data_IF_859334527149
#
_entry.id   IF_859334527149
#
_cell.length_a   1.000
_cell.length_b   1.000
_cell.length_c   1.000
_cell.angle_alpha   90.00
_cell.angle_beta   90.00
_cell.angle_gamma   90.00
#
_symmetry.space_group_name_H-M   'P 1'
#
loop_
_entity.id
_entity.type
_entity.pdbx_description
1 polymer ?
#
# COMPACT_ATOMS: atom_id res chain seq x y z
N UNK A 1 23.75 -68.89 42.75
CA UNK A 1 23.70 -67.50 43.36
C UNK A 1 23.83 -66.32 42.86
N UNK A 2 22.97 -65.78 42.56
CA UNK A 2 22.88 -65.02 41.25
C UNK A 2 22.86 -62.90 41.66
N UNK A 3 23.91 -62.38 41.76
CA UNK A 3 23.79 -60.70 42.13
C UNK A 3 23.44 -60.11 41.19
N UNK A 4 22.48 -60.31 40.80
CA UNK A 4 21.43 -58.67 40.37
C UNK A 4 22.71 -57.05 41.05
N UNK A 5 23.30 -56.78 39.91
CA UNK A 5 23.35 -55.23 40.11
C UNK A 5 22.76 -54.26 39.50
N UNK A 6 22.33 -53.18 40.38
CA UNK A 6 21.27 -52.44 40.33
C UNK A 6 21.58 -51.48 39.25
N UNK A 7 20.82 -50.74 38.32
CA UNK A 7 20.86 -49.86 37.27
C UNK A 7 20.60 -48.92 37.64
N UNK A 8 21.50 -48.45 38.68
CA UNK A 8 20.84 -46.34 39.34
C UNK A 8 21.62 -45.40 38.62
N UNK A 9 23.02 -45.64 37.30
CA UNK A 9 23.49 -44.92 36.85
C UNK A 9 22.70 -44.80 35.57
N UNK A 10 21.67 -45.57 34.87
CA UNK A 10 20.93 -45.04 33.67
C UNK A 10 19.81 -43.90 33.79
N UNK A 11 19.66 -43.63 35.08
CA UNK A 11 18.00 -42.95 35.15
C UNK A 11 18.49 -41.35 35.45
N UNK A 12 19.62 -41.32 35.50
CA UNK A 12 20.19 -39.38 35.87
C UNK A 12 20.61 -38.80 34.27
N UNK A 13 20.58 -39.32 33.36
CA UNK A 13 20.77 -39.41 32.16
C UNK A 13 19.53 -38.76 31.54
N UNK A 14 18.90 -39.47 31.42
CA UNK A 14 17.56 -39.36 30.69
C UNK A 14 16.40 -38.24 31.22
N UNK A 15 16.51 -37.58 32.43
CA UNK A 15 16.31 -36.40 33.09
C UNK A 15 16.37 -35.09 32.75
N UNK A 16 17.65 -35.00 31.93
CA UNK A 16 18.04 -34.35 31.46
C UNK A 16 18.21 -33.89 29.64
N UNK A 17 17.12 -34.90 29.45
CA UNK A 17 16.59 -34.49 27.80
C UNK A 17 15.42 -33.90 27.58
N UNK A 18 14.88 -33.94 29.10
CA UNK A 18 13.55 -32.59 28.74
C UNK A 18 13.52 -31.15 29.10
N UNK A 19 14.75 -30.68 28.64
CA UNK A 19 14.72 -29.23 28.64
C UNK A 19 14.50 -28.85 26.87
N UNK A 20 13.27 -29.93 26.88
CA UNK A 20 12.74 -28.97 25.77
C UNK A 20 12.63 -27.51 25.83
N UNK A 21 13.41 -27.38 24.53
CA UNK A 21 13.28 -26.02 23.68
C UNK A 21 11.65 -25.39 23.98
N UNK A 22 11.93 -24.18 24.99
CA UNK A 22 10.89 -23.48 25.32
C UNK A 22 11.44 -22.20 24.62
N UNK A 23 11.30 -22.15 23.20
CA UNK A 23 10.88 -21.04 22.51
C UNK A 23 10.36 -20.17 23.30
N UNK A 24 10.89 -19.32 23.92
CA UNK A 24 10.38 -18.05 24.28
C UNK A 24 10.50 -17.30 23.29
N UNK A 25 10.17 -17.77 21.91
CA UNK A 25 9.46 -16.45 21.25
C UNK A 25 9.19 -15.67 22.44
N UNK A 26 9.94 -14.79 22.80
CA UNK A 26 9.59 -13.00 23.47
C UNK A 26 9.85 -12.68 22.16
N UNK A 27 8.43 -12.46 21.92
CA UNK A 27 8.10 -11.57 20.41
C UNK A 27 7.81 -10.35 21.07
N UNK A 28 9.78 -9.93 20.51
CA UNK A 28 9.46 -8.58 20.73
C UNK A 28 8.62 -7.62 20.45
N UNK A 29 7.65 -6.94 21.00
CA UNK A 29 6.77 -6.24 20.55
C UNK A 29 7.70 -4.99 20.30
N UNK A 30 8.70 -4.80 19.86
CA UNK A 30 9.17 -3.31 19.45
C UNK A 30 8.10 -2.99 18.77
N UNK A 31 7.51 -1.82 19.76
CA UNK A 31 6.55 -1.08 19.16
C UNK A 31 6.47 -0.41 18.00
N UNK A 32 5.87 -0.59 17.32
CA UNK A 32 5.52 -0.38 15.87
C UNK A 32 5.76 1.29 15.71
N UNK A 33 6.66 1.77 15.21
CA UNK A 33 6.82 3.10 15.44
C UNK A 33 5.74 4.08 15.48
N UNK A 34 4.45 3.87 14.32
CA UNK A 34 4.16 4.64 13.28
C UNK A 34 2.43 4.05 13.85
N UNK A 35 1.11 4.83 13.70
CA UNK A 35 -0.28 4.14 13.51
C UNK A 35 -0.26 3.47 12.28
N UNK A 36 -1.17 2.46 11.99
CA UNK A 36 -1.34 1.73 10.90
C UNK A 36 -2.48 3.03 9.91
N UNK A 37 -2.92 3.82 10.39
CA UNK A 37 -3.82 5.18 9.86
C UNK A 37 -2.86 5.76 9.20
N UNK A 38 -1.32 6.00 9.69
CA UNK A 38 -0.61 7.02 9.34
C UNK A 38 0.27 6.42 8.32
N UNK A 39 0.10 5.33 8.27
CA UNK A 39 1.03 4.10 6.87
C UNK A 39 0.24 4.67 5.95
N UNK A 40 -1.26 4.52 5.70
CA UNK A 40 -2.19 4.71 4.71
C UNK A 40 -1.97 5.77 4.17
N UNK A 41 -2.44 6.63 4.99
CA UNK A 41 -2.89 8.17 4.91
C UNK A 41 -1.23 8.75 4.39
N UNK A 42 0.06 8.36 4.28
CA UNK A 42 1.30 8.83 3.59
C UNK A 42 1.62 8.31 2.33
N UNK A 43 0.93 7.21 2.42
CA UNK A 43 1.03 6.48 1.36
C UNK A 43 -0.50 7.09 0.13
N UNK A 44 -1.51 7.19 0.73
CA UNK A 44 -2.30 7.53 -0.08
C UNK A 44 -2.01 9.52 -0.39
N UNK A 45 -1.47 9.81 0.26
CA UNK A 45 -1.27 11.37 0.00
C UNK A 45 -0.04 11.28 -1.14
N UNK A 46 1.08 10.56 -1.14
CA UNK A 46 1.93 10.58 -1.95
C UNK A 46 1.44 10.17 -3.73
N UNK A 47 0.65 8.94 -3.43
CA UNK A 47 -0.06 8.79 -4.55
C UNK A 47 -1.25 10.19 -5.49
N UNK A 48 -1.30 10.35 -4.19
CA UNK A 48 -2.64 11.81 -4.49
C UNK A 48 -1.72 12.82 -5.65
N UNK A 49 -0.06 12.96 -4.85
CA UNK A 49 0.88 13.76 -5.33
C UNK A 49 1.48 13.05 -6.93
N UNK A 50 1.02 12.38 -6.93
CA UNK A 50 1.67 11.56 -8.40
C UNK A 50 2.96 10.96 -8.11
N UNK A 51 3.39 10.58 -6.87
CA UNK A 51 4.77 9.74 -6.20
C UNK A 51 4.51 8.42 -7.74
N UNK A 52 3.62 8.02 -7.79
CA UNK A 52 3.83 6.66 -8.68
C UNK A 52 3.49 6.95 -10.52
N UNK A 53 3.50 8.25 -10.71
CA UNK A 53 3.82 8.72 -11.91
C UNK A 53 5.58 9.15 -12.52
N UNK A 54 6.33 9.43 -11.34
CA UNK A 54 7.63 9.64 -10.82
C UNK A 54 8.25 8.35 -10.75
N UNK A 55 9.30 8.09 -11.81
CA UNK A 55 9.87 7.25 -11.65
C UNK A 55 10.69 7.72 -10.49
N UNK A 56 11.33 8.80 -10.05
CA UNK A 56 12.21 9.26 -8.90
C UNK A 56 11.56 8.81 -7.39
N UNK A 57 10.33 9.10 -7.83
CA UNK A 57 9.49 8.57 -6.27
C UNK A 57 8.65 7.61 -6.02
N UNK A 58 9.30 6.26 -7.10
CA UNK A 58 8.25 5.10 -6.48
C UNK A 58 9.10 4.16 -5.67
N UNK A 59 10.35 4.37 -4.85
CA UNK A 59 10.98 3.71 -3.90
C UNK A 59 10.01 4.51 -2.78
N UNK A 60 9.56 6.07 -2.44
CA UNK A 60 9.11 6.16 -1.63
C UNK A 60 8.13 5.52 -1.24
N UNK A 61 7.36 5.44 -2.30
CA UNK A 61 5.92 4.63 -2.08
C UNK A 61 5.84 3.48 -1.78
N UNK A 62 6.95 2.49 -2.35
CA UNK A 62 7.18 1.15 -2.11
C UNK A 62 7.78 1.21 -0.80
N UNK A 63 8.20 1.91 0.18
CA UNK A 63 8.46 2.14 1.36
C UNK A 63 7.30 1.75 2.79
N UNK A 64 5.94 2.09 1.70
CA UNK A 64 4.59 1.87 2.72
C UNK A 64 3.80 0.66 2.32
N UNK A 65 4.83 -0.48 1.03
CA UNK A 65 3.47 -1.61 0.51
C UNK A 65 4.60 -3.06 0.95
N UNK A 66 3.96 -4.26 0.84
CA UNK A 66 4.43 -5.14 1.12
C UNK A 66 4.71 -5.74 -0.73
N UNK A 67 4.57 -5.73 -1.51
CA UNK A 67 4.19 -6.12 -2.68
C UNK A 67 5.61 -5.15 -3.10
N UNK A 68 6.44 -6.51 -4.22
CA UNK A 68 7.84 -5.27 -4.92
C UNK A 68 7.37 -5.32 -6.20
N UNK A 69 6.34 -5.39 -7.32
CA UNK A 69 5.88 -4.66 -8.03
C UNK A 69 4.15 -4.40 -8.47
N UNK A 70 4.34 -3.55 -9.28
CA UNK A 70 2.69 -3.13 -9.52
C UNK A 70 2.53 -3.74 -10.90
N UNK A 71 0.93 -3.90 -11.09
CA UNK A 71 0.61 -4.42 -12.67
C UNK A 71 0.87 -3.44 -13.57
N UNK A 72 0.92 -3.15 -15.01
CA UNK A 72 0.89 -2.40 -15.94
C UNK A 72 -0.53 -2.05 -15.50
N UNK A 73 -1.03 -1.16 -14.72
CA UNK A 73 -2.32 -0.41 -14.95
C UNK A 73 -3.13 0.30 -16.18
N UNK A 74 -2.01 0.42 -17.12
CA UNK A 74 -2.75 1.46 -18.29
C UNK A 74 -3.59 3.01 -18.33
N UNK A 75 -3.91 2.92 -17.04
CA UNK A 75 -4.89 3.98 -16.43
C UNK A 75 -4.65 4.57 -15.24
N UNK A 76 -5.12 6.12 -15.13
CA UNK A 76 -4.94 6.85 -13.39
C UNK A 76 -6.07 7.38 -13.06
N UNK A 77 -6.32 6.98 -11.95
CA UNK A 77 -7.94 7.20 -11.39
C UNK A 77 -7.34 8.43 -11.02
N UNK A 78 -8.25 9.62 -11.22
CA UNK A 78 -8.19 10.63 -10.80
C UNK A 78 -9.23 11.09 -9.60
N UNK A 79 -8.75 11.86 -9.01
CA UNK A 79 -9.93 12.84 -7.72
C UNK A 79 -9.22 13.45 -7.15
N UNK A 80 -10.45 14.01 -6.78
CA UNK A 80 -10.70 15.47 -6.24
C UNK A 80 -9.77 15.47 -4.44
N UNK A 81 -10.42 14.52 -3.94
CA UNK A 81 -9.32 14.47 -2.85
C UNK A 81 -9.88 13.06 -2.21
N UNK A 82 -9.34 12.32 -0.63
CA UNK A 82 -9.90 11.18 -0.34
C UNK A 82 -9.77 11.58 1.48
N UNK A 83 -9.99 10.49 2.21
CA UNK A 83 -10.25 10.85 3.73
C UNK A 83 -9.75 9.25 3.94
N UNK A 84 -9.28 9.34 4.83
CA UNK A 84 -8.94 8.23 5.40
C UNK A 84 -9.71 8.03 6.75
N UNK A 85 -9.66 6.90 7.54
CA UNK A 85 -10.43 6.44 8.78
C UNK A 85 -9.73 6.73 9.27
N UNK A 86 -9.57 7.84 10.61
CA UNK A 86 -8.30 7.98 11.55
C UNK A 86 -8.69 6.89 12.77
N UNK A 87 -10.22 6.94 13.01
CA UNK A 87 -10.29 6.72 14.31
C UNK A 87 -10.89 4.90 14.28
N UNK A 88 -9.96 4.29 15.40
CA UNK A 88 -10.14 2.94 15.31
C UNK A 88 -11.45 2.21 15.11
N UNK A 89 -12.80 3.29 15.55
CA UNK A 89 -13.73 2.41 15.97
C UNK A 89 -14.41 2.59 14.05
N UNK A 90 -13.76 3.12 12.95
CA UNK A 90 -14.18 2.76 11.55
C UNK A 90 -13.32 1.66 11.42
N UNK A 91 -12.05 1.21 11.87
CA UNK A 91 -11.42 0.16 11.25
C UNK A 91 -12.06 -1.41 11.68
N UNK A 92 -11.45 -2.22 10.67
CA UNK A 92 -11.62 -3.88 10.95
C UNK A 92 -10.38 -4.91 11.48
N UNK A 93 -10.73 -4.90 12.77
CA UNK A 93 -9.52 -5.48 13.43
C UNK A 93 -9.34 -7.15 13.48
N UNK A 94 -8.39 -7.63 12.29
CA UNK A 94 -8.49 -8.83 12.25
C UNK A 94 -7.61 -9.39 13.37
N UNK A 95 -6.61 -9.05 13.68
CA UNK A 95 -5.88 -9.17 15.12
C UNK A 95 -4.77 -8.26 15.63
N UNK A 96 -3.70 -7.99 16.27
CA UNK A 96 -3.01 -7.37 17.01
C UNK A 96 -2.29 -6.61 16.16
N UNK A 97 -1.86 -7.42 14.56
CA UNK A 97 -0.58 -6.92 13.58
C UNK A 97 -1.43 -6.64 12.46
N UNK A 98 -2.81 -7.17 12.25
CA UNK A 98 -3.23 -7.20 10.86
C UNK A 98 -4.75 -6.26 11.47
N UNK A 99 -5.00 -5.39 10.38
CA UNK A 99 -6.28 -4.41 10.42
C UNK A 99 -6.26 -3.68 9.01
N UNK A 100 -7.55 -3.88 9.03
CA UNK A 100 -8.34 -3.11 7.95
C UNK A 100 -8.77 -1.73 7.85
N UNK A 101 -8.48 -0.45 7.57
CA UNK A 101 -8.77 0.86 7.34
C UNK A 101 -9.22 1.19 5.65
N UNK A 102 -10.10 1.59 6.16
CA UNK A 102 -11.16 2.30 4.89
C UNK A 102 -10.73 3.51 4.72
N UNK A 103 -10.28 4.26 3.45
CA UNK A 103 -10.21 5.59 2.64
C UNK A 103 -11.33 5.31 1.73
N UNK A 104 -11.86 6.47 1.70
CA UNK A 104 -12.92 7.21 0.83
C UNK A 104 -12.35 8.32 -0.15
N UNK A 105 -12.55 7.98 -1.09
CA UNK A 105 -12.35 8.32 -2.87
C UNK A 105 -13.11 9.08 -3.61
N UNK A 106 -12.49 10.46 -3.45
CA UNK A 106 -13.97 11.11 -4.58
C UNK A 106 -13.14 11.21 -5.95
N UNK A 107 -14.03 10.38 -6.61
CA UNK A 107 -12.87 10.22 -7.90
C UNK A 107 -13.99 11.28 -8.74
N UNK A 108 -13.49 11.50 -10.08
CA UNK A 108 -13.64 12.79 -10.69
C UNK A 108 -13.59 11.55 -12.35
N UNK A 109 -13.04 10.42 -12.42
CA UNK A 109 -12.42 9.74 -13.79
C UNK A 109 -11.38 9.23 -13.84
N UNK A 110 -11.12 8.57 -14.62
CA UNK A 110 -10.17 7.66 -15.25
C UNK A 110 -9.18 8.39 -16.60
N UNK A 111 -7.96 8.57 -16.66
CA UNK A 111 -6.75 8.92 -17.75
C UNK A 111 -6.46 7.53 -18.50
N UNK A 112 -6.61 7.41 -19.65
CA UNK A 112 -5.87 6.06 -20.23
C UNK A 112 -4.85 7.05 -21.05
N UNK A 113 -3.48 6.34 -20.48
CA UNK A 113 -2.36 6.75 -20.70
C UNK A 113 -2.15 6.08 -22.57
N UNK A 114 -2.22 5.35 -22.65
CA UNK A 114 -2.50 4.84 -24.11
C UNK A 114 -3.38 6.18 -25.52
N UNK A 115 -4.17 6.31 -24.66
CA UNK A 115 -4.92 7.06 -25.85
C UNK A 115 -4.94 8.52 -25.73
N UNK A 116 -4.83 8.70 -24.52
CA UNK A 116 -4.63 9.82 -23.80
C UNK A 116 -6.07 10.49 -23.67
N UNK A 117 -7.19 9.76 -23.46
CA UNK A 117 -8.30 9.76 -23.15
C UNK A 117 -8.52 9.84 -21.33
N UNK A 118 -9.31 11.18 -21.49
CA UNK A 118 -10.60 10.95 -20.17
C UNK A 118 -11.58 10.49 -20.17
N UNK A 119 -11.96 9.56 -19.26
CA UNK A 119 -13.66 9.11 -18.92
C UNK A 119 -14.01 9.72 -17.77
N UNK A 120 -14.65 10.81 -18.06
CA UNK A 120 -15.62 11.55 -16.67
C UNK A 120 -16.23 10.75 -15.90
N UNK A 121 -16.22 9.82 -14.33
CA UNK A 121 -16.86 9.15 -13.75
C UNK A 121 -16.66 9.73 -12.46
N UNK A 122 -17.81 10.17 -12.01
CA UNK A 122 -17.75 11.24 -10.56
C UNK A 122 -18.84 10.08 -9.78
N UNK A 123 -18.08 9.49 -9.14
CA UNK A 123 -17.96 8.49 -7.53
C UNK A 123 -17.32 8.65 -6.28
N UNK A 124 -18.22 8.45 -5.12
CA UNK A 124 -17.74 8.45 -4.27
C UNK A 124 -17.19 6.79 -3.83
N UNK A 125 -15.92 6.19 -3.85
CA UNK A 125 -15.62 4.51 -3.80
C UNK A 125 -14.91 4.89 -2.48
N UNK A 126 -15.04 4.00 -1.66
CA UNK A 126 -14.51 3.33 -0.25
C UNK A 126 -13.61 2.06 -0.85
N UNK A 127 -12.40 2.30 -0.55
CA UNK A 127 -11.56 0.75 -0.55
C UNK A 127 -10.97 0.96 1.21
N UNK A 128 -10.93 -0.90 1.43
CA UNK A 128 -10.44 -1.08 2.50
C UNK A 128 -9.26 -1.43 2.05
N UNK A 129 -8.11 -0.98 2.83
CA UNK A 129 -6.85 -1.21 2.99
C UNK A 129 -6.49 -1.98 4.09
N UNK A 130 -5.91 -3.50 3.79
CA UNK A 130 -5.57 -4.34 4.68
C UNK A 130 -4.11 -4.02 5.16
N UNK A 131 -3.31 -3.25 6.47
CA UNK A 131 -2.58 -3.19 6.61
C UNK A 131 -1.80 -4.32 7.62
N UNK A 132 -0.25 -4.47 7.71
CA UNK A 132 0.34 -5.69 8.56
C UNK A 132 1.39 -5.79 8.90
N UNK A 133 1.57 -5.72 10.59
CA UNK A 133 2.82 -5.39 11.18
C UNK A 133 4.41 -6.63 10.49
N UNK A 134 4.95 -5.83 9.81
CA UNK A 134 6.02 -7.16 9.39
C UNK A 134 7.69 -6.06 9.74
N UNK A 135 8.69 -6.97 10.54
CA UNK A 135 9.72 -6.13 11.04
C UNK A 135 9.65 -5.03 11.26
N UNK A 136 8.85 -4.71 12.33
CA UNK A 136 8.16 -3.78 13.56
C UNK A 136 7.76 -2.00 12.44
N UNK A 137 7.76 -2.68 10.92
CA UNK A 137 6.81 -1.39 10.95
C UNK A 137 5.59 -2.25 10.13
N UNK A 138 4.49 -1.39 9.80
CA UNK A 138 2.97 -1.42 8.86
C UNK A 138 3.57 -1.37 8.03
N UNK A 139 3.10 -2.19 7.00
CA UNK A 139 2.74 -2.52 5.53
C UNK A 139 1.27 -2.46 5.04
N UNK A 140 1.18 -1.94 3.93
CA UNK A 140 0.00 -2.01 3.07
C UNK A 140 0.27 -3.27 2.32
N UNK A 141 -0.68 -4.55 2.69
CA UNK A 141 -1.21 -5.68 1.65
C UNK A 141 -1.23 -5.72 0.89
N UNK A 142 -2.81 -5.39 0.96
CA UNK A 142 -3.85 -5.01 -0.04
C UNK A 142 -4.87 -4.01 0.03
N UNK A 143 -5.56 -3.26 -1.30
CA UNK A 143 -5.28 -3.59 -2.26
C UNK A 143 -4.02 -2.97 -3.18
N UNK A 144 -3.94 -3.57 -3.84
CA UNK A 144 -2.75 -3.26 -5.11
C UNK A 144 -4.13 -2.65 -6.31
N UNK A 145 -3.57 -0.92 -5.89
CA UNK A 145 -4.66 0.16 -7.00
C UNK A 145 -4.25 0.22 -7.98
N UNK A 146 -4.91 0.53 -9.03
CA UNK A 146 -4.04 1.91 -10.20
C UNK A 146 -3.81 3.16 -9.36
N UNK A 147 -2.51 4.23 -9.92
CA UNK A 147 -2.50 5.83 -9.47
C UNK A 147 -3.62 6.36 -9.37
N UNK A 148 -4.14 6.74 -7.50
CA UNK A 148 -5.01 7.64 -7.25
C UNK A 148 -4.16 8.99 -7.20
N UNK A 149 -4.49 10.05 -8.43
CA UNK A 149 -3.74 10.70 -8.82
C UNK A 149 -4.82 12.41 -8.06
N UNK A 150 -4.20 13.35 -8.03
CA UNK A 150 -5.11 14.58 -7.96
C UNK A 150 -5.06 15.39 -9.27
N UNK A 151 -6.48 16.04 -9.42
CA UNK A 151 -6.55 16.11 -10.61
C UNK A 151 -5.28 17.42 -10.88
N UNK A 152 -5.19 18.40 -10.13
CA UNK A 152 -3.82 19.23 -10.28
C UNK A 152 -2.86 18.54 -10.73
N UNK A 153 -2.34 17.70 -10.00
CA UNK A 153 -1.52 16.82 -10.30
C UNK A 153 -1.27 16.08 -11.76
N UNK A 154 -2.26 15.86 -12.34
CA UNK A 154 -2.90 15.23 -13.61
C UNK A 154 -2.59 15.79 -14.84
N UNK A 155 -3.22 17.21 -14.45
CA UNK A 155 -3.08 18.32 -15.51
C UNK A 155 -1.69 18.78 -15.31
N UNK A 156 -0.63 19.04 -14.76
CA UNK A 156 0.39 19.01 -14.45
C UNK A 156 1.55 17.96 -15.20
N UNK A 157 1.22 16.89 -14.92
CA UNK A 157 1.69 16.03 -15.67
C UNK A 157 1.23 15.96 -17.17
N UNK A 158 0.00 15.98 -17.72
CA UNK A 158 0.07 15.90 -19.58
C UNK A 158 0.75 17.47 -19.39
N UNK A 159 0.78 18.38 -18.92
CA UNK A 159 1.20 20.01 -19.25
C UNK A 159 2.90 19.49 -19.88
N UNK A 160 3.12 18.56 -18.76
CA UNK A 160 4.94 18.11 -18.91
C UNK A 160 4.99 17.08 -20.58
N UNK A 161 4.05 16.44 -20.09
CA UNK A 161 4.15 15.63 -21.36
C UNK A 161 4.05 16.21 -22.62
N UNK A 162 3.11 17.27 -22.80
CA UNK A 162 2.55 18.27 -24.12
C UNK A 162 4.04 18.94 -24.15
N UNK A 163 4.81 19.58 -23.51
CA UNK A 163 5.86 19.68 -23.79
C UNK A 163 6.75 19.62 -24.70
N UNK A 164 7.07 18.10 -24.18
CA UNK A 164 8.29 17.34 -24.35
C UNK A 164 7.78 16.36 -25.66
N UNK A 165 6.30 16.35 -26.08
CA UNK A 165 6.02 15.61 -27.13
C UNK A 165 6.53 16.65 -28.78
N UNK A 166 6.86 15.62 -29.79
CA UNK A 166 7.00 16.15 -31.00
C UNK A 166 6.19 15.60 -31.97
N UNK A 167 5.16 14.50 -31.81
CA UNK A 167 4.31 14.38 -32.72
C UNK A 167 3.35 15.58 -32.79
N UNK A 168 3.07 15.93 -33.90
CA UNK A 168 1.59 16.70 -34.00
C UNK A 168 0.43 16.54 -33.17
N UNK A 169 -0.06 14.78 -33.66
CA UNK A 169 -1.05 14.35 -33.59
C UNK A 169 -1.63 13.91 -31.95
N UNK A 170 -0.14 13.32 -31.49
CA UNK A 170 -0.10 13.21 -30.28
C UNK A 170 -0.55 14.73 -29.05
N UNK A 171 0.57 15.58 -29.75
CA UNK A 171 -0.03 16.55 -29.06
C UNK A 171 -1.26 17.26 -29.18
N UNK A 172 -1.89 16.92 -30.08
CA UNK A 172 -3.25 17.37 -29.94
C UNK A 172 -4.37 16.48 -29.03
N UNK A 173 -4.20 15.53 -29.47
CA UNK A 173 -5.29 14.49 -27.91
C UNK A 173 -4.28 15.25 -26.82
N UNK A 174 -3.16 15.25 -25.91
CA UNK A 174 -2.80 15.89 -24.82
C UNK A 174 -3.53 16.88 -24.60
N UNK A 175 -3.67 18.07 -25.64
CA UNK A 175 -4.08 19.03 -25.54
C UNK A 175 -5.80 19.01 -24.83
N UNK A 176 -6.31 17.85 -26.01
CA UNK A 176 -7.87 17.69 -25.93
C UNK A 176 -8.04 17.11 -24.24
N UNK A 177 -7.21 16.31 -23.94
CA UNK A 177 -7.00 15.73 -22.72
C UNK A 177 -6.90 16.67 -21.47
N UNK A 178 -5.96 17.73 -21.51
CA UNK A 178 -5.77 18.78 -21.02
C UNK A 178 -6.99 19.60 -20.44
N UNK A 179 -7.58 19.97 -21.53
CA UNK A 179 -9.03 20.80 -21.39
C UNK A 179 -9.76 20.27 -20.63
N UNK A 180 -10.33 18.69 -21.05
CA UNK A 180 -11.36 17.96 -20.37
C UNK A 180 -10.97 17.77 -19.11
N UNK A 181 -9.77 17.73 -18.58
CA UNK A 181 -9.35 17.56 -17.42
C UNK A 181 -9.46 18.91 -16.17
N UNK A 182 -9.43 19.98 -16.72
CA UNK A 182 -9.40 21.54 -16.45
C UNK A 182 -11.39 21.77 -16.50
N UNK A 183 -11.88 20.65 -17.01
CA UNK A 183 -13.33 21.03 -16.96
C UNK A 183 -13.88 20.22 -16.45
N UNK A 184 -13.41 19.13 -15.99
CA UNK A 184 -13.79 17.79 -15.20
C UNK A 184 -14.13 18.72 -13.76
N UNK A 185 -15.55 18.31 -12.65
CA UNK A 185 -15.71 18.90 -11.87
C UNK A 185 -15.84 17.75 -10.59
#
# INVERSE_FOLDING_TARGET
MIRRTPNWLAAFVVLMGWLIVVSIASAQTASIKHSPSDVVKRYVTLDYKGARLDAMSIETVASYTSWNEEPAWGHVVVTRGFVVAEHYRQWEVIDRLEIVIPVTFQVIGSVYLETAGFVQDVETVEVRFRVKGVNDRWKIVEPMLPPHVGQKRMVNFVREALLKETDPAKRERLGVLQEELRKAK
#
